data_IF_784963872024
#
_entry.id   IF_784963872024
#
_cell.length_a   1.000
_cell.length_b   1.000
_cell.length_c   1.000
_cell.angle_alpha   90.00
_cell.angle_beta   90.00
_cell.angle_gamma   90.00
#
_symmetry.space_group_name_H-M   'P 1'
#
loop_
_entity.id
_entity.type
_entity.pdbx_description
1 polymer ?
#
# COMPACT_ATOMS: atom_id res chain seq x y z
N UNK A 1 11.90 10.27 -10.81
CA UNK A 1 10.82 9.88 -10.17
C UNK A 1 10.24 10.64 -9.32
N UNK A 2 9.13 10.28 -9.13
CA UNK A 2 8.36 10.97 -8.03
C UNK A 2 7.18 10.26 -7.75
N UNK A 3 6.15 10.37 -6.80
CA UNK A 3 5.57 9.74 -6.33
C UNK A 3 4.35 9.52 -7.23
N UNK A 4 3.78 10.04 -7.72
CA UNK A 4 2.78 10.87 -8.68
C UNK A 4 3.28 9.31 -10.01
N UNK A 5 4.03 9.52 -10.33
CA UNK A 5 4.99 8.34 -11.64
C UNK A 5 4.56 7.22 -10.65
N UNK A 6 4.71 7.16 -9.91
CA UNK A 6 4.49 5.68 -8.83
C UNK A 6 3.08 5.07 -8.98
N UNK A 7 2.44 6.11 -8.49
CA UNK A 7 0.83 5.73 -8.62
C UNK A 7 0.14 5.51 -9.45
N UNK A 8 0.80 6.19 -10.69
CA UNK A 8 0.09 6.61 -12.37
C UNK A 8 0.37 5.29 -13.16
N UNK A 9 2.16 4.42 -13.33
CA UNK A 9 1.91 3.94 -13.87
C UNK A 9 2.32 2.46 -13.55
N UNK A 10 3.01 2.30 -12.57
CA UNK A 10 3.63 1.41 -12.46
C UNK A 10 3.59 0.24 -11.11
N UNK A 11 3.31 1.10 -10.15
CA UNK A 11 2.63 0.99 -9.00
C UNK A 11 1.67 -0.04 -9.16
N UNK A 12 1.76 -1.24 -8.42
CA UNK A 12 0.94 -2.04 -8.07
C UNK A 12 -0.38 -0.92 -6.80
N UNK A 13 -2.00 -1.10 -6.68
CA UNK A 13 -2.20 -0.36 -6.20
C UNK A 13 -3.96 -1.37 -5.67
N UNK A 14 -4.28 -0.78 -4.82
CA UNK A 14 -5.60 -1.36 -4.49
C UNK A 14 -6.36 -0.26 -3.49
N UNK A 15 -7.59 -0.97 -3.21
CA UNK A 15 -8.65 0.06 -2.57
C UNK A 15 -8.38 -0.19 -0.84
N UNK A 16 -8.81 1.01 -0.34
CA UNK A 16 -9.17 0.97 1.36
C UNK A 16 -9.73 0.13 1.63
N UNK A 17 -10.80 -0.66 0.98
CA UNK A 17 -12.01 -1.49 1.47
C UNK A 17 -11.68 -2.88 1.30
N UNK A 18 -10.31 -3.24 0.11
CA UNK A 18 -10.08 -4.65 -0.24
C UNK A 18 -9.77 -5.65 0.98
N UNK A 19 -9.78 -6.36 1.40
CA UNK A 19 -9.44 -7.67 2.21
C UNK A 19 -8.00 -7.57 2.34
N UNK A 20 -7.48 -7.68 3.21
CA UNK A 20 -5.80 -7.31 3.82
C UNK A 20 -5.70 -8.78 3.10
N UNK A 21 -6.11 -10.03 3.26
CA UNK A 21 -5.62 -11.11 2.40
C UNK A 21 -6.00 -10.62 0.87
N UNK A 22 -6.44 -10.24 0.19
CA UNK A 22 -6.89 -9.44 -1.05
C UNK A 22 -5.24 -9.06 -1.54
N UNK A 23 -5.06 -8.28 -0.73
CA UNK A 23 -3.52 -7.29 -1.03
C UNK A 23 -2.62 -7.89 -0.76
N UNK A 24 -2.50 -9.22 0.04
CA UNK A 24 -0.94 -9.74 0.27
C UNK A 24 -1.29 -11.16 -0.98
N UNK A 25 -2.44 -11.61 -1.44
CA UNK A 25 -2.28 -11.84 -2.90
C UNK A 25 -2.05 -11.13 -3.73
N UNK A 26 -2.07 -10.45 -3.87
CA UNK A 26 -1.54 -9.11 -5.15
C UNK A 26 -0.51 -8.88 -5.13
N UNK A 27 0.23 -8.89 -3.62
CA UNK A 27 1.86 -8.73 -3.65
C UNK A 27 2.37 -9.83 -3.74
N UNK A 28 1.78 -11.26 -3.68
CA UNK A 28 2.40 -12.35 -4.13
C UNK A 28 2.39 -12.39 -5.95
N UNK A 29 1.40 -12.45 -6.21
CA UNK A 29 1.20 -12.06 -7.68
C UNK A 29 2.32 -11.31 -8.78
N UNK A 30 2.15 -10.00 -7.83
CA UNK A 30 2.61 -9.09 -8.37
C UNK A 30 4.58 -8.76 -7.81
N UNK A 31 5.20 -9.67 -6.90
CA UNK A 31 6.39 -10.46 -6.52
C UNK A 31 7.03 -8.38 -6.31
N UNK A 32 5.54 -7.99 -4.97
CA UNK A 32 6.16 -6.68 -4.28
C UNK A 32 5.64 -6.87 -3.25
N UNK A 33 6.41 -5.88 -2.40
CA UNK A 33 6.24 -5.79 -1.03
C UNK A 33 5.77 -4.51 -0.21
N UNK A 34 4.98 -3.76 -1.51
CA UNK A 34 4.25 -2.34 -1.00
C UNK A 34 2.99 -2.38 -2.22
N UNK A 35 2.48 -2.12 -1.71
CA UNK A 35 1.10 -1.42 -2.48
C UNK A 35 0.22 -0.14 -1.92
N UNK A 36 -0.09 0.87 -3.15
CA UNK A 36 -0.32 1.84 -2.76
C UNK A 36 -1.90 2.10 -2.86
N UNK A 37 -2.53 2.35 -1.29
CA UNK A 37 -3.84 2.52 -1.08
C UNK A 37 -4.08 3.58 -2.09
N UNK A 38 -5.21 3.60 -2.76
CA UNK A 38 -6.27 4.60 -3.52
C UNK A 38 -7.51 4.49 -3.24
N UNK A 39 -8.34 6.13 -3.28
CA UNK A 39 -9.41 6.19 -3.54
C UNK A 39 -9.99 6.43 -4.79
N UNK A 40 -11.26 6.42 -4.66
CA UNK A 40 -11.47 7.21 -6.26
C UNK A 40 -12.15 8.01 -5.98
N UNK A 41 -11.86 9.42 -6.97
CA UNK A 41 -12.62 10.81 -7.19
C UNK A 41 -12.92 10.97 -8.13
N UNK A 42 -14.34 11.16 -8.75
CA UNK A 42 -14.44 11.91 -9.63
C UNK A 42 -13.80 11.17 -10.94
N UNK A 43 -13.66 9.72 -10.88
CA UNK A 43 -12.96 9.11 -11.93
C UNK A 43 -11.64 9.08 -11.60
N UNK A 44 -10.96 9.46 -10.79
CA UNK A 44 -9.69 9.33 -10.61
C UNK A 44 -9.19 8.77 -9.72
N UNK A 45 -7.95 8.05 -9.63
CA UNK A 45 -7.60 7.12 -8.48
C UNK A 45 -6.43 8.70 -7.56
N UNK A 46 -7.00 8.77 -6.43
CA UNK A 46 -6.18 9.14 -5.17
C UNK A 46 -5.67 8.45 -4.39
N UNK A 47 -4.06 8.21 -3.98
CA UNK A 47 -3.41 7.73 -3.27
C UNK A 47 -3.78 8.13 -1.71
N UNK A 48 -4.06 6.95 -0.92
CA UNK A 48 -4.64 7.66 0.44
C UNK A 48 -3.66 7.04 1.60
N UNK A 49 -2.77 6.02 0.64
CA UNK A 49 -1.85 5.97 1.83
C UNK A 49 -1.53 4.24 1.45
N UNK A 50 0.08 3.75 1.94
CA UNK A 50 0.46 2.67 1.48
C UNK A 50 0.44 0.91 2.55
N UNK A 51 0.86 0.11 2.12
CA UNK A 51 0.55 -1.31 2.66
C UNK A 51 1.77 -1.92 2.42
N UNK A 52 2.63 -2.70 3.27
CA UNK A 52 3.76 -2.85 3.25
C UNK A 52 3.07 -4.63 3.82
N UNK A 53 4.30 -5.45 3.45
CA UNK A 53 4.26 -6.65 3.77
C UNK A 53 4.45 -6.82 5.14
N UNK A 54 5.23 -5.77 5.47
CA UNK A 54 5.63 -5.78 6.65
C UNK A 54 4.66 -5.32 7.87
N UNK A 55 3.66 -4.25 7.42
CA UNK A 55 2.90 -4.19 8.07
C UNK A 55 1.68 -5.32 8.28
N UNK A 56 1.61 -5.97 7.02
CA UNK A 56 0.40 -7.35 7.06
C UNK A 56 1.46 -8.30 8.27
N UNK A 57 2.42 -8.17 8.49
CA UNK A 57 2.72 -9.60 9.53
C UNK A 57 2.91 -8.54 10.92
N UNK A 58 3.02 -7.51 11.07
CA UNK A 58 3.68 -6.90 12.47
C UNK A 58 1.99 -6.80 12.93
N UNK A 59 1.50 -6.06 12.47
CA UNK A 59 -0.55 -6.12 12.39
C UNK A 59 -1.36 -6.60 12.45
N UNK A 60 -1.36 -7.74 11.42
CA UNK A 60 -2.39 -8.96 11.29
C UNK A 60 -1.67 -10.50 11.78
N UNK A 61 -0.73 -10.90 10.84
CA UNK A 61 0.15 -12.24 11.42
C UNK A 61 0.59 -12.46 12.85
N UNK A 62 1.47 -11.22 13.15
CA UNK A 62 1.90 -11.50 15.03
C UNK A 62 0.81 -11.80 15.80
N UNK A 63 0.03 -10.93 15.95
CA UNK A 63 -0.75 -10.75 16.99
C UNK A 63 -2.60 -11.62 16.56
N UNK A 64 -1.99 -12.68 15.56
CA UNK A 64 -3.13 -13.48 15.36
C UNK A 64 -4.38 -13.40 14.94
N UNK A 65 -4.39 -12.40 14.23
CA UNK A 65 -5.91 -11.70 13.45
C UNK A 65 -6.05 -11.90 11.97
N UNK A 66 -6.82 -11.94 11.59
CA UNK A 66 -7.55 -13.14 10.31
C UNK A 66 -7.33 -12.04 9.16
N UNK A 67 -6.79 -11.74 8.63
CA UNK A 67 -6.82 -11.32 7.09
C UNK A 67 -7.88 -11.17 6.41
N UNK A 68 -8.44 -11.99 6.33
CA UNK A 68 -9.86 -11.91 5.94
C UNK A 68 -11.10 -11.33 5.96
N UNK A 69 -10.79 -11.38 7.46
CA UNK A 69 -11.69 -10.17 7.86
C UNK A 69 -11.55 -8.62 8.14
N UNK A 70 -10.10 -8.06 7.65
CA UNK A 70 -9.45 -6.95 8.11
C UNK A 70 -9.11 -6.56 6.45
N UNK A 71 -9.88 -5.19 6.51
CA UNK A 71 -9.33 -4.61 5.68
C UNK A 71 -8.08 -3.43 5.24
N UNK A 72 -7.57 -3.36 4.26
CA UNK A 72 -6.66 -2.67 4.08
C UNK A 72 -6.38 -1.54 4.70
N UNK A 73 -7.46 -0.90 4.49
CA UNK A 73 -7.56 0.45 5.27
C UNK A 73 -7.60 0.47 6.86
N UNK A 74 -7.73 -0.61 7.40
CA UNK A 74 -7.43 -1.00 8.60
C UNK A 74 -6.25 -0.89 9.37
N UNK A 75 -5.29 -1.19 8.77
CA UNK A 75 -3.69 -1.20 8.87
C UNK A 75 -2.91 -0.52 8.14
N UNK A 76 -3.38 -0.07 7.01
CA UNK A 76 -2.33 1.20 5.87
C UNK A 76 -1.89 1.79 6.66
N UNK A 77 -0.66 2.55 6.00
CA UNK A 77 0.13 3.77 6.67
C UNK A 77 -0.87 4.74 5.76
N UNK A 78 -1.25 5.72 6.83
CA UNK A 78 -1.87 7.24 5.64
C UNK A 78 -1.13 8.15 5.82
N UNK A 79 0.18 8.08 6.20
CA UNK A 79 1.08 9.13 6.36
C UNK A 79 1.69 9.31 5.06
N UNK A 80 1.16 9.66 4.16
CA UNK A 80 2.03 9.76 2.24
C UNK A 80 3.31 10.82 3.02
N UNK A 81 2.65 11.88 3.84
CA UNK A 81 3.75 12.82 3.87
C UNK A 81 5.12 12.38 4.70
N UNK A 82 5.50 11.72 5.37
CA UNK A 82 6.41 11.31 6.17
C UNK A 82 7.03 10.09 4.96
N UNK A 83 6.00 9.61 4.41
CA UNK A 83 6.91 8.30 3.40
C UNK A 83 7.66 9.17 2.18
N UNK A 84 6.97 10.56 1.63
CA UNK A 84 7.36 11.56 0.95
C UNK A 84 8.94 12.32 1.86
N UNK A 85 8.71 12.22 2.73
CA UNK A 85 10.06 12.82 3.37
C UNK A 85 11.08 12.15 3.81
N UNK A 86 10.50 10.79 4.17
CA UNK A 86 11.93 9.61 3.77
C UNK A 86 11.95 9.19 2.51
N UNK A 87 12.22 10.81 1.77
CA UNK A 87 12.82 10.56 0.73
C UNK A 87 13.93 9.62 0.03
N UNK A 88 14.22 8.72 1.21
CA UNK A 88 14.66 7.92 0.65
C UNK A 88 13.78 6.92 0.29
N UNK A 89 12.32 7.17 0.86
CA UNK A 89 11.67 6.08 0.71
C UNK A 89 11.30 5.96 -0.83
N UNK A 90 11.08 7.35 -1.34
CA UNK A 90 10.54 8.14 -2.44
C UNK A 90 11.64 7.78 -3.28
N UNK A 91 12.90 7.99 -3.03
CA UNK A 91 13.94 7.98 -3.60
C UNK A 91 14.16 6.64 -3.86
N UNK A 92 14.15 5.75 -2.73
CA UNK A 92 14.23 4.53 -2.69
C UNK A 92 12.95 3.77 -4.04
N UNK A 93 12.28 4.18 -3.57
CA UNK A 93 11.48 3.85 -4.34
C UNK A 93 11.81 4.31 -5.82
N UNK A 94 11.88 5.19 -6.38
CA UNK A 94 12.51 6.10 -7.53
C UNK A 94 14.02 5.10 -7.79
N UNK A 95 14.73 5.08 -7.03
CA UNK A 95 16.19 4.51 -7.20
C UNK A 95 16.19 2.82 -6.87
N UNK A 96 15.39 2.69 -6.32
CA UNK A 96 15.26 1.34 -5.90
C UNK A 96 14.48 0.86 -6.70
#
# INVERSE_FOLDING_TARGET
MHIGQICTSQATHCTRDETVQGAALLMRRQHVGDVVVVDRFDGASVPVGILTDRDIVVSVIAPGLDPASLQVGDIMSDDLLTARDSDDVYETIEKM
#
